data_IF_494137861436
#
_entry.id   IF_494137861436
#
_cell.length_a   1.000
_cell.length_b   1.000
_cell.length_c   1.000
_cell.angle_alpha   90.00
_cell.angle_beta   90.00
_cell.angle_gamma   90.00
#
_symmetry.space_group_name_H-M   'P 1'
#
loop_
_entity.id
_entity.type
_entity.pdbx_description
1 polymer ?
#
# COMPACT_ATOMS: atom_id res chain seq x y z
N UNK A 1 -6.03 15.50 -4.39
CA UNK A 1 -6.16 14.17 -5.19
C UNK A 1 -5.94 13.24 -4.46
N UNK A 2 -4.90 13.06 -4.14
CA UNK A 2 -4.18 11.77 -3.23
C UNK A 2 -5.27 11.29 -2.05
N UNK A 3 -5.76 11.98 -1.30
CA UNK A 3 -6.33 11.46 -0.13
C UNK A 3 -8.02 10.60 -0.88
N UNK A 4 -8.66 11.18 -1.83
CA UNK A 4 -9.77 10.25 -2.39
C UNK A 4 -9.35 9.03 -2.97
N UNK A 5 -8.48 9.13 -3.60
CA UNK A 5 -8.07 7.90 -4.27
C UNK A 5 -7.08 6.97 -3.19
N UNK A 6 -6.25 7.02 -2.26
CA UNK A 6 -6.17 6.47 -0.87
C UNK A 6 -7.20 5.83 -0.70
N UNK A 7 -8.40 6.55 0.00
CA UNK A 7 -9.60 6.01 0.32
C UNK A 7 -10.26 5.03 -0.58
N UNK A 8 -10.47 4.89 -1.43
CA UNK A 8 -10.84 4.63 -2.97
C UNK A 8 -10.49 2.77 -2.59
N UNK A 9 -8.84 2.98 -2.57
CA UNK A 9 -8.19 1.73 -2.36
C UNK A 9 -7.93 1.50 -1.07
N UNK A 10 -8.15 2.06 -0.02
CA UNK A 10 -8.56 1.25 1.17
C UNK A 10 -9.69 0.68 1.27
N UNK A 11 -11.01 0.90 0.65
CA UNK A 11 -12.15 0.65 0.81
C UNK A 11 -12.08 -0.77 -0.07
N UNK A 12 -10.98 -0.54 -1.87
CA UNK A 12 -11.03 -1.63 -2.00
C UNK A 12 -10.61 -2.76 -1.74
N UNK A 13 -9.34 -2.45 -0.80
CA UNK A 13 -8.66 -3.17 0.25
C UNK A 13 -9.40 -4.10 0.77
N UNK A 14 -10.65 -3.52 1.53
CA UNK A 14 -10.96 -4.06 2.96
C UNK A 14 -12.23 -4.74 2.24
N UNK A 15 -12.98 -4.77 1.36
CA UNK A 15 -13.96 -5.67 0.70
C UNK A 15 -13.27 -6.86 0.14
N UNK A 16 -12.04 -6.21 -0.62
CA UNK A 16 -11.36 -8.24 -0.68
C UNK A 16 -10.42 -8.71 0.54
N UNK A 17 -10.12 -7.93 1.51
CA UNK A 17 -9.90 -8.74 2.32
C UNK A 17 -11.01 -9.31 3.11
N UNK A 18 -11.83 -9.01 3.40
CA UNK A 18 -13.24 -9.72 3.87
C UNK A 18 -13.73 -10.86 3.11
N UNK A 19 -14.05 -10.64 2.12
CA UNK A 19 -14.74 -11.82 1.11
C UNK A 19 -13.43 -12.87 1.09
N UNK A 20 -12.24 -12.28 1.12
CA UNK A 20 -11.17 -13.87 1.02
C UNK A 20 -10.21 -14.24 2.25
N UNK A 21 -10.94 -13.53 3.30
CA UNK A 21 -9.95 -13.92 4.83
C UNK A 21 -10.59 -15.63 4.93
N UNK A 22 -11.57 -16.23 4.66
CA UNK A 22 -11.62 -17.74 5.46
C UNK A 22 -10.50 -18.67 4.46
N UNK A 23 -10.53 -18.32 3.24
CA UNK A 23 -9.99 -18.79 2.33
C UNK A 23 -8.29 -19.03 2.61
N UNK A 24 -8.36 -17.38 2.74
CA UNK A 24 -6.44 -17.21 2.77
C UNK A 24 -5.88 -16.64 4.03
N UNK A 25 -6.73 -16.59 5.24
CA UNK A 25 -5.88 -16.09 6.01
C UNK A 25 -4.78 -16.82 6.80
N UNK A 26 -4.51 -18.24 6.64
CA UNK A 26 -2.94 -18.25 6.76
C UNK A 26 -1.69 -17.99 6.16
N UNK A 27 -2.24 -17.82 4.77
CA UNK A 27 -1.28 -17.75 3.56
C UNK A 27 -0.46 -16.13 3.75
N UNK A 28 0.95 -16.04 3.66
CA UNK A 28 1.38 -14.94 4.22
C UNK A 28 1.46 -13.58 2.69
N UNK A 29 1.35 -14.17 1.74
CA UNK A 29 1.06 -12.77 0.68
C UNK A 29 -0.62 -12.59 1.46
N UNK A 30 -1.57 -13.06 2.21
CA UNK A 30 -3.06 -12.15 2.39
C UNK A 30 -2.48 -11.88 3.76
N UNK A 31 -1.16 -11.60 4.38
CA UNK A 31 -0.83 -11.48 5.76
C UNK A 31 -0.63 -10.00 5.52
N UNK A 32 0.44 -10.48 4.53
CA UNK A 32 0.77 -8.75 3.61
C UNK A 32 0.18 -8.23 3.25
N UNK A 33 -0.61 -8.38 2.68
CA UNK A 33 -1.78 -7.65 1.96
C UNK A 33 -2.42 -6.47 3.16
N UNK A 34 -2.91 -7.68 4.20
CA UNK A 34 -3.63 -7.07 5.61
C UNK A 34 -2.85 -5.93 5.59
N UNK A 35 -1.35 -6.43 5.74
CA UNK A 35 -0.48 -5.12 6.40
C UNK A 35 -0.66 -4.13 5.38
N UNK A 36 -0.35 -4.03 4.59
CA UNK A 36 -0.58 -2.68 3.53
C UNK A 36 -1.50 -2.10 3.43
N UNK A 37 -2.95 -2.48 3.55
CA UNK A 37 -4.51 -2.24 4.02
C UNK A 37 -3.99 -1.37 5.30
N UNK A 38 -3.32 -1.66 6.62
CA UNK A 38 -3.50 -1.22 7.41
C UNK A 38 -2.56 -0.33 7.53
N UNK A 39 -1.14 -0.02 6.72
CA UNK A 39 -0.38 1.28 6.86
C UNK A 39 -1.35 2.13 6.19
N UNK A 40 -1.64 1.85 4.63
CA UNK A 40 -2.68 2.55 4.08
C UNK A 40 -3.72 4.07 4.80
N UNK A 41 -4.06 3.03 5.55
CA UNK A 41 -5.24 3.54 6.45
C UNK A 41 -4.55 4.77 7.45
N UNK A 42 -3.30 4.35 8.13
CA UNK A 42 -2.30 5.16 8.98
C UNK A 42 -1.85 6.13 8.31
N UNK A 43 -1.73 5.99 6.79
CA UNK A 43 -1.11 7.31 6.46
C UNK A 43 -2.33 8.50 5.57
N UNK A 44 -3.65 7.69 5.67
CA UNK A 44 -4.92 8.67 5.43
C UNK A 44 -4.67 10.34 6.23
N UNK A 45 -4.84 9.78 7.50
CA UNK A 45 -4.50 10.90 8.79
C UNK A 45 -3.34 12.16 8.41
N UNK A 46 -2.32 11.56 7.88
CA UNK A 46 -0.75 12.03 7.78
C UNK A 46 -0.30 12.46 6.26
N UNK A 47 -1.53 12.47 5.31
CA UNK A 47 -1.63 12.83 3.96
C UNK A 47 -0.41 13.92 3.56
N UNK A 48 -0.57 14.77 4.70
CA UNK A 48 -0.52 16.36 4.19
C UNK A 48 1.37 16.19 4.72
N UNK A 49 1.72 15.31 6.12
CA UNK A 49 2.88 15.96 6.74
C UNK A 49 3.28 14.52 6.98
N UNK A 50 3.61 13.47 6.20
CA UNK A 50 4.20 12.06 6.35
C UNK A 50 5.46 12.29 7.67
N UNK A 51 5.84 11.14 8.52
CA UNK A 51 6.35 11.49 9.33
C UNK A 51 7.99 11.02 8.75
N UNK A 52 8.40 11.17 9.33
CA UNK A 52 10.38 11.24 8.21
C UNK A 52 10.25 9.62 8.57
N UNK A 53 11.06 9.16 7.47
CA UNK A 53 11.03 7.58 7.29
C UNK A 53 9.64 6.70 7.35
N UNK A 54 7.87 7.35 7.36
CA UNK A 54 7.26 6.26 7.51
C UNK A 54 6.82 5.77 5.97
N UNK A 55 7.20 6.59 5.11
CA UNK A 55 7.00 6.55 3.64
C UNK A 55 7.96 5.21 2.88
N UNK A 56 9.00 5.65 3.73
CA UNK A 56 9.79 4.12 3.04
C UNK A 56 9.79 2.92 3.95
N UNK A 57 9.43 3.30 5.05
CA UNK A 57 9.12 1.62 5.97
C UNK A 57 8.13 1.18 5.46
N UNK A 58 6.52 2.55 4.52
CA UNK A 58 5.32 1.65 4.30
C UNK A 58 5.53 1.12 2.98
N UNK A 59 6.21 1.70 2.45
CA UNK A 59 7.09 1.45 0.51
C UNK A 59 8.07 -0.40 0.96
N UNK A 60 8.93 -0.22 1.73
CA UNK A 60 9.32 -1.50 2.15
C UNK A 60 8.42 -2.93 2.46
N UNK A 61 7.39 -2.34 2.86
CA UNK A 61 6.00 -3.47 3.25
C UNK A 61 5.19 -3.85 2.40
N UNK A 62 5.16 -2.49 1.21
CA UNK A 62 3.84 -2.90 -0.18
C UNK A 62 4.85 -3.29 -1.20
N UNK A 63 6.35 -3.27 -1.25
CA UNK A 63 7.39 -4.14 -2.55
C UNK A 63 7.12 -5.34 -1.64
N UNK A 64 7.46 -6.06 -0.06
CA UNK A 64 7.19 -7.53 0.20
C UNK A 64 5.69 -8.05 0.21
N UNK A 65 4.80 -7.50 0.11
CA UNK A 65 3.41 -7.68 -0.60
C UNK A 65 3.28 -7.60 -1.42
N UNK A 66 3.81 -6.91 -2.92
CA UNK A 66 3.52 -7.56 -3.99
C UNK A 66 4.72 -8.51 -4.36
N UNK A 67 5.72 -8.90 -3.80
CA UNK A 67 7.18 -9.88 -4.27
C UNK A 67 5.94 -11.10 -3.86
N UNK A 68 5.27 -11.05 -2.55
CA UNK A 68 4.58 -12.23 -2.18
C UNK A 68 3.42 -12.98 -3.01
N UNK A 69 2.60 -11.74 -3.88
CA UNK A 69 1.36 -11.89 -4.64
C UNK A 69 2.16 -12.75 -6.04
N UNK A 70 3.19 -11.58 -6.35
CA UNK A 70 3.87 -12.15 -7.61
C UNK A 70 3.96 -13.57 -7.24
N UNK A 71 5.06 -13.76 -6.22
CA UNK A 71 5.36 -15.22 -6.33
C UNK A 71 4.38 -16.65 -6.05
N UNK A 72 2.90 -15.95 -5.54
CA UNK A 72 1.76 -17.01 -5.79
C UNK A 72 1.08 -17.14 -6.98
N UNK A 73 1.02 -16.00 -7.84
CA UNK A 73 0.79 -16.14 -9.20
C UNK A 73 1.80 -17.01 -10.24
N UNK A 74 2.47 -16.90 -9.97
CA UNK A 74 3.77 -17.81 -10.93
C UNK A 74 3.58 -19.18 -11.11
N UNK A 75 2.67 -19.40 -9.75
CA UNK A 75 2.58 -21.06 -8.96
C UNK A 75 0.57 -20.92 -9.72
N UNK A 76 0.30 -19.84 -10.42
CA UNK A 76 -1.23 -19.85 -11.01
C UNK A 76 -1.96 -20.31 -9.92
N UNK A 77 -2.12 -19.31 -8.68
CA UNK A 77 -2.97 -19.63 -7.52
C UNK A 77 -3.38 -17.83 -7.85
N UNK A 78 -4.99 -18.36 -7.67
CA UNK A 78 -5.73 -16.99 -7.87
C UNK A 78 -5.85 -15.67 -8.34
N UNK A 79 -5.52 -15.92 -9.64
CA UNK A 79 -5.15 -14.85 -10.71
C UNK A 79 -5.77 -13.50 -10.43
N UNK A 80 -6.99 -13.93 -10.57
CA UNK A 80 -7.62 -12.08 -10.37
C UNK A 80 -7.72 -11.73 -8.76
N UNK A 81 -7.82 -12.45 -8.21
CA UNK A 81 -7.74 -11.59 -6.65
C UNK A 81 -5.93 -11.19 -7.03
N UNK A 82 -4.78 -11.90 -7.24
CA UNK A 82 -3.67 -11.58 -7.21
C UNK A 82 -2.92 -9.74 -8.10
N UNK A 83 -3.91 -10.54 -8.93
CA UNK A 83 -3.75 -9.01 -9.98
C UNK A 83 -4.76 -7.87 -9.63
N UNK A 84 -5.78 -8.04 -8.75
CA UNK A 84 -6.46 -6.83 -8.12
C UNK A 84 -5.71 -6.57 -7.45
N UNK A 85 -4.92 -7.12 -6.28
CA UNK A 85 -4.26 -6.40 -5.40
C UNK A 85 -2.58 -5.90 -6.20
N UNK A 86 -2.44 -6.51 -7.20
CA UNK A 86 -1.77 -5.54 -7.81
C UNK A 86 -1.63 -4.05 -8.08
N UNK A 87 -2.91 -4.47 -8.93
CA UNK A 87 -3.42 -2.69 -9.64
C UNK A 87 -3.76 -1.92 -8.40
N UNK A 88 -4.16 -2.58 -7.00
CA UNK A 88 -3.79 -1.89 -6.03
C UNK A 88 -2.88 -0.53 -5.34
N UNK A 89 -1.73 -2.25 -5.19
CA UNK A 89 -0.64 -1.66 -4.53
C UNK A 89 0.19 -0.64 -5.44
N UNK A 90 0.12 -0.99 -7.22
CA UNK A 90 0.55 -0.16 -7.97
C UNK A 90 0.02 1.62 -7.72
N UNK A 91 -1.43 1.82 -7.75
CA UNK A 91 -1.95 2.96 -7.30
C UNK A 91 -1.61 3.41 -5.32
N UNK A 92 -0.72 2.68 -4.76
CA UNK A 92 -0.41 3.35 -3.50
C UNK A 92 0.47 3.53 -4.05
N UNK A 93 1.17 2.95 -4.24
CA UNK A 93 2.74 2.98 -4.72
C UNK A 93 3.07 4.54 -5.20
N UNK A 94 2.25 4.76 -6.30
CA UNK A 94 2.34 6.03 -6.93
C UNK A 94 1.94 7.11 -5.73
N UNK A 95 1.18 7.06 -5.31
CA UNK A 95 0.84 8.22 -3.73
C UNK A 95 2.32 8.18 -3.42
N UNK A 96 2.81 7.25 -2.63
CA UNK A 96 3.92 7.19 -1.95
C UNK A 96 4.55 7.96 -2.72
N UNK A 97 5.49 7.77 -3.40
CA UNK A 97 6.45 7.73 -4.82
C UNK A 97 6.11 9.49 -4.59
N UNK A 98 4.65 9.91 -4.97
CA UNK A 98 4.33 11.43 -4.94
C UNK A 98 5.16 12.07 -3.78
N UNK A 99 4.69 11.49 -2.72
CA UNK A 99 4.55 12.16 -1.56
C UNK A 99 6.15 12.60 -0.97
N UNK A 100 6.61 11.74 -1.42
CA UNK A 100 8.64 11.18 -0.96
C UNK A 100 8.95 12.69 -2.07
N UNK A 101 8.33 12.60 -3.22
CA UNK A 101 9.06 13.51 -4.13
C UNK A 101 8.45 14.74 -3.42
N UNK A 102 7.31 14.95 -2.87
CA UNK A 102 7.52 16.54 -2.26
C UNK A 102 7.68 16.50 -1.12
N UNK A 103 8.09 15.69 -0.31
CA UNK A 103 8.90 15.91 0.96
C UNK A 103 10.67 16.49 0.65
N UNK A 104 11.27 15.92 0.33
CA UNK A 104 12.26 16.07 -0.72
C UNK A 104 12.66 17.59 -1.41
N UNK A 105 11.78 17.76 -2.07
CA UNK A 105 11.78 19.12 -2.89
C UNK A 105 11.66 20.63 -1.67
N UNK A 106 10.83 20.36 -0.38
CA UNK A 106 10.78 21.37 0.38
C UNK A 106 12.31 21.83 1.31
N UNK A 107 12.56 22.93 0.62
CA UNK A 107 14.30 23.57 1.32
C UNK A 107 13.84 23.84 2.58
N UNK A 108 14.68 23.11 3.60
CA UNK A 108 14.94 23.99 4.70
C UNK A 108 14.72 25.01 4.79
N UNK A 109 13.81 25.66 6.06
CA UNK A 109 14.00 26.88 6.62
C UNK A 109 15.57 27.67 6.34
N UNK A 110 16.05 28.20 5.90
CA UNK A 110 17.08 28.87 5.92
C UNK A 110 17.16 29.64 7.46
N UNK A 111 17.66 28.93 8.12
CA UNK A 111 17.98 29.47 9.69
C UNK A 111 18.91 30.55 9.48
N UNK A 112 17.62 31.77 9.93
CA UNK A 112 18.80 33.25 9.70
C UNK A 112 19.55 33.39 11.00
#
# INVERSE_FOLDING_TARGET
>A
MNEAVLREEVTLLTRLIYSNKNQHRSSLWFRRATEVKRWSIKLLPKLQQPPSGFLDQFEARLLGAYNSIIQNLARTAFMAIGMTFIASFSRIHSIIKHLQIHQNTLPYPTQS
#
